data_IF_710863086441
#
_entry.id   IF_710863086441
#
_cell.length_a   1.000
_cell.length_b   1.000
_cell.length_c   1.000
_cell.angle_alpha   90.00
_cell.angle_beta   90.00
_cell.angle_gamma   90.00
#
_symmetry.space_group_name_H-M   'P 1'
#
loop_
_entity.id
_entity.type
_entity.pdbx_description
1 polymer ?
#
# COMPACT_ATOMS: atom_id res chain seq x y z
N UNK A 1 -20.93 -26.13 -13.34
CA UNK A 1 -20.91 -24.95 -12.26
C UNK A 1 -19.72 -25.69 -11.07
N UNK A 2 -18.43 -25.06 -11.21
CA UNK A 2 -17.45 -24.85 -10.76
C UNK A 2 -17.22 -23.46 -9.24
N UNK A 3 -17.41 -24.20 -8.58
CA UNK A 3 -16.86 -22.89 -7.47
C UNK A 3 -15.27 -22.80 -7.72
N UNK A 4 -15.00 -21.61 -8.01
CA UNK A 4 -13.39 -21.58 -8.02
C UNK A 4 -13.20 -21.01 -6.69
N UNK A 5 -13.05 -22.27 -5.74
CA UNK A 5 -12.24 -21.59 -4.10
C UNK A 5 -10.87 -21.08 -4.68
N UNK A 6 -10.50 -19.55 -4.45
CA UNK A 6 -9.21 -19.29 -4.67
C UNK A 6 -8.30 -19.97 -3.38
N UNK A 7 -7.35 -20.48 -3.65
CA UNK A 7 -6.46 -21.17 -2.83
C UNK A 7 -5.75 -20.07 -2.48
N UNK A 8 -5.91 -19.18 -1.25
CA UNK A 8 -4.87 -18.89 -0.21
C UNK A 8 -4.07 -19.92 0.13
N UNK A 9 -2.58 -19.46 -0.16
CA UNK A 9 -1.88 -20.41 1.05
C UNK A 9 -1.91 -20.23 2.67
N UNK A 10 -1.94 -21.21 3.21
CA UNK A 10 -2.55 -20.64 5.07
C UNK A 10 -1.44 -19.91 5.69
N UNK A 11 -0.13 -19.85 5.00
CA UNK A 11 1.13 -19.45 6.00
C UNK A 11 0.81 -17.99 6.20
N UNK A 12 0.45 -17.45 5.41
CA UNK A 12 0.65 -15.73 5.19
C UNK A 12 -0.45 -15.13 6.36
N UNK A 13 -1.57 -15.87 7.04
CA UNK A 13 -2.54 -14.86 7.50
C UNK A 13 -3.16 -15.36 9.07
N UNK A 14 -1.95 -16.16 9.50
CA UNK A 14 -1.65 -16.37 11.00
C UNK A 14 -0.90 -15.10 11.59
N UNK A 15 -1.55 -14.38 12.15
CA UNK A 15 -1.44 -12.75 13.16
C UNK A 15 -1.53 -11.68 12.42
N UNK A 16 -2.75 -11.73 11.15
CA UNK A 16 -3.06 -10.32 10.21
C UNK A 16 -3.77 -9.87 11.28
N UNK A 17 -3.90 -8.09 11.90
CA UNK A 17 -4.95 -7.86 12.22
C UNK A 17 -6.24 -7.45 11.45
N UNK A 18 -7.73 -8.42 12.02
CA UNK A 18 -8.31 -7.81 11.56
C UNK A 18 -9.10 -6.74 11.81
N UNK A 19 -9.88 -5.68 10.75
CA UNK A 19 -10.30 -4.86 10.78
C UNK A 19 -11.57 -4.13 10.25
N UNK A 20 -11.84 -3.72 10.46
CA UNK A 20 -13.94 -2.76 9.69
C UNK A 20 -12.99 -1.96 8.76
N UNK A 21 -13.32 -2.29 7.65
CA UNK A 21 -12.76 -1.08 6.71
C UNK A 21 -13.56 0.15 6.80
N UNK A 22 -14.82 0.65 7.23
CA UNK A 22 -15.60 1.88 7.37
C UNK A 22 -14.40 2.47 8.06
N UNK A 23 -14.34 1.88 9.14
CA UNK A 23 -13.88 2.48 10.71
C UNK A 23 -12.43 3.05 10.31
N UNK A 24 -11.76 2.47 9.56
CA UNK A 24 -10.20 2.67 8.55
C UNK A 24 -10.59 4.09 7.80
N UNK A 25 -11.36 3.79 6.94
CA UNK A 25 -11.25 5.17 6.04
C UNK A 25 -11.93 6.37 6.45
N UNK A 26 -12.71 6.10 8.07
CA UNK A 26 -12.63 7.27 8.63
C UNK A 26 -12.44 8.01 9.65
N UNK A 27 -11.09 7.37 9.94
CA UNK A 27 -10.31 7.85 10.63
C UNK A 27 -9.64 9.21 10.65
N UNK A 28 -9.67 9.96 11.72
CA UNK A 28 -9.30 11.31 11.29
C UNK A 28 -7.62 12.02 10.45
N UNK A 29 -6.97 11.06 10.32
CA UNK A 29 -5.62 11.27 10.39
C UNK A 29 -5.32 10.34 8.93
N UNK A 30 -6.63 9.97 8.65
CA UNK A 30 -6.59 9.33 6.70
C UNK A 30 -6.61 10.72 6.13
N UNK A 31 -5.76 10.95 5.23
CA UNK A 31 -5.64 12.04 4.44
C UNK A 31 -6.70 11.64 2.58
N UNK A 32 -6.24 10.51 2.51
CA UNK A 32 -7.07 10.00 1.55
C UNK A 32 -6.87 8.42 1.27
N UNK A 33 -7.84 8.22 0.75
CA UNK A 33 -7.60 6.18 0.85
C UNK A 33 -7.99 5.70 -0.77
N UNK A 34 -7.18 4.93 -1.18
CA UNK A 34 -7.37 4.73 -2.98
C UNK A 34 -7.84 3.41 -2.80
N UNK A 35 -8.61 2.85 -3.10
CA UNK A 35 -9.40 1.22 -3.66
C UNK A 35 -8.18 1.07 -4.84
N UNK A 36 -7.51 -0.18 -4.39
CA UNK A 36 -6.82 -0.56 -4.98
C UNK A 36 -6.58 -2.37 -5.63
N UNK A 37 -5.66 -2.75 -6.16
CA UNK A 37 -5.07 -4.10 -5.85
C UNK A 37 -4.04 -4.52 -5.31
N UNK A 38 -3.78 -5.07 -4.38
CA UNK A 38 -2.55 -5.28 -3.94
C UNK A 38 -1.54 -6.59 -5.10
N UNK A 39 -0.62 -6.04 -5.56
CA UNK A 39 -0.21 -7.20 -7.07
C UNK A 39 1.15 -7.95 -6.18
N UNK A 40 1.12 -9.32 -5.61
CA UNK A 40 2.21 -9.95 -5.00
C UNK A 40 3.25 -10.55 -6.27
N UNK A 41 4.07 -10.80 -5.90
CA UNK A 41 5.42 -11.76 -6.57
C UNK A 41 5.11 -12.60 -7.47
N UNK A 42 4.24 -13.72 -6.56
CA UNK A 42 3.79 -14.97 -7.45
C UNK A 42 2.62 -14.44 -8.31
N UNK A 43 2.08 -13.31 -8.83
CA UNK A 43 1.04 -12.80 -9.99
C UNK A 43 -0.12 -12.44 -9.14
N UNK A 44 -0.60 -12.88 -7.47
CA UNK A 44 -1.74 -12.80 -7.12
C UNK A 44 -2.09 -11.34 -6.91
N UNK A 45 -3.38 -11.03 -7.33
CA UNK A 45 -4.00 -9.76 -7.02
C UNK A 45 -5.21 -9.92 -5.58
N UNK A 46 -4.93 -8.67 -4.56
CA UNK A 46 -5.96 -8.89 -3.63
C UNK A 46 -6.77 -7.45 -3.68
N UNK A 47 -7.82 -7.76 -3.81
CA UNK A 47 -8.71 -6.51 -3.49
C UNK A 47 -8.35 -5.49 -2.10
N UNK A 48 -8.23 -4.26 -2.19
CA UNK A 48 -7.17 -3.62 -1.37
C UNK A 48 -7.82 -2.18 -0.89
N UNK A 49 -7.40 -1.68 0.11
CA UNK A 49 -7.25 -0.03 0.28
C UNK A 49 -5.83 0.39 0.62
N UNK A 50 -5.27 1.45 0.21
CA UNK A 50 -3.85 2.22 -0.05
C UNK A 50 -4.77 3.56 0.71
N UNK A 51 -4.46 3.35 2.01
CA UNK A 51 -4.44 4.06 2.98
C UNK A 51 -3.32 5.20 3.35
N UNK A 52 -3.55 6.62 3.19
CA UNK A 52 -2.29 7.84 3.52
C UNK A 52 -2.33 8.52 4.27
N UNK A 53 -1.65 8.31 5.62
CA UNK A 53 -1.90 9.34 6.66
C UNK A 53 -0.70 10.20 6.55
N UNK A 54 -0.30 11.14 7.18
CA UNK A 54 0.48 12.38 7.51
C UNK A 54 1.71 11.71 7.69
N UNK A 55 1.95 10.43 7.98
CA UNK A 55 2.94 9.58 8.38
C UNK A 55 3.52 8.16 7.87
N UNK A 56 2.28 7.81 7.52
CA UNK A 56 2.54 6.63 7.46
C UNK A 56 1.24 5.79 5.59
N UNK A 57 2.26 4.71 5.38
CA UNK A 57 1.02 4.20 4.31
C UNK A 57 0.70 2.66 5.21
N UNK A 58 -1.15 2.69 5.22
CA UNK A 58 -1.71 1.68 5.44
C UNK A 58 -2.64 0.70 4.28
N UNK A 59 -2.03 -0.83 3.76
CA UNK A 59 -3.01 -1.52 3.15
C UNK A 59 -3.96 -2.31 3.69
N UNK A 60 -4.96 -2.10 3.27
CA UNK A 60 -6.28 -3.21 4.23
C UNK A 60 -6.81 -3.72 3.01
N UNK A 61 -6.54 -5.23 3.07
CA UNK A 61 -6.44 -5.91 1.98
C UNK A 61 -7.80 -6.72 2.49
N UNK A 62 -8.79 -6.90 1.41
CA UNK A 62 -10.01 -7.27 2.03
C UNK A 62 -10.07 -9.10 2.14
N UNK A 63 -11.10 -9.43 3.27
CA UNK A 63 -11.22 -10.82 3.19
C UNK A 63 -12.31 -11.57 2.67
N UNK A 64 -12.03 -12.23 1.56
CA UNK A 64 -12.61 -13.27 1.05
C UNK A 64 -14.11 -13.70 1.76
N UNK A 65 -15.11 -13.54 1.59
CA UNK A 65 -16.31 -13.97 1.97
C UNK A 65 -16.72 -12.74 3.48
N UNK A 66 -16.29 -12.16 3.61
CA UNK A 66 -16.32 -11.46 5.00
C UNK A 66 -16.55 -10.26 4.26
N UNK A 67 -17.83 -8.82 3.65
CA UNK A 67 -18.31 -7.87 3.60
C UNK A 67 -17.38 -6.78 4.60
N UNK A 68 -16.87 -5.91 4.64
CA UNK A 68 -16.66 -5.03 4.99
C UNK A 68 -15.21 -4.82 6.04
N UNK A 69 -14.70 -5.96 6.01
CA UNK A 69 -13.55 -6.28 6.83
C UNK A 69 -12.31 -6.47 6.00
N UNK A 70 -10.99 -6.20 6.67
CA UNK A 70 -10.00 -6.34 5.80
C UNK A 70 -8.69 -6.47 6.86
N UNK A 71 -7.88 -7.21 6.02
CA UNK A 71 -6.79 -7.05 7.39
C UNK A 71 -5.51 -6.09 6.84
N UNK A 72 -4.98 -5.64 7.47
CA UNK A 72 -3.57 -4.89 7.80
C UNK A 72 -2.70 -5.73 7.02
N UNK A 73 -2.07 -5.42 5.79
CA UNK A 73 -0.93 -6.45 5.54
C UNK A 73 0.54 -5.40 5.57
N UNK A 74 0.03 -4.00 5.01
CA UNK A 74 0.93 -3.13 5.03
C UNK A 74 1.03 -2.44 6.18
N UNK A 75 1.76 -2.05 6.85
CA UNK A 75 2.23 -0.58 7.77
C UNK A 75 3.46 -0.07 7.60
N UNK A 76 4.02 0.95 7.05
CA UNK A 76 5.42 1.15 6.68
C UNK A 76 5.36 2.79 6.94
N UNK A 77 6.19 3.22 7.21
CA UNK A 77 6.56 5.20 7.12
C UNK A 77 6.69 5.20 6.04
N UNK A 78 5.80 6.68 5.52
CA UNK A 78 6.45 7.30 4.44
C UNK A 78 7.84 7.60 3.88
N UNK A 79 8.53 8.27 5.26
CA UNK A 79 9.86 8.31 5.02
C UNK A 79 10.99 7.02 4.89
N UNK A 80 10.45 6.03 4.92
CA UNK A 80 11.01 4.75 4.17
C UNK A 80 10.88 4.23 2.67
N UNK A 81 10.13 5.31 1.87
CA UNK A 81 9.62 4.89 0.34
C UNK A 81 11.06 6.46 0.13
N UNK A 82 11.61 5.11 -0.52
CA UNK A 82 12.94 6.21 -1.32
C UNK A 82 12.88 5.86 -2.37
N UNK A 83 12.00 5.14 -3.49
CA UNK A 83 11.56 5.42 -4.92
C UNK A 83 10.23 5.39 -5.07
N UNK A 84 9.42 5.82 -5.42
CA UNK A 84 7.83 6.00 -6.72
C UNK A 84 8.11 5.18 -8.17
N UNK A 85 8.15 4.18 -8.45
CA UNK A 85 8.13 3.69 -10.05
C UNK A 85 6.09 3.40 -11.00
N UNK A 86 6.25 4.00 -11.64
CA UNK A 86 4.89 3.30 -12.52
C UNK A 86 5.46 2.50 -13.84
N UNK A 87 5.08 2.07 -14.32
CA UNK A 87 5.15 0.79 -15.66
C UNK A 87 4.62 2.45 -16.60
N UNK A 88 5.32 2.75 -17.64
CA UNK A 88 5.17 3.67 -19.16
C UNK A 88 4.12 2.92 -19.53
N UNK A 89 3.75 1.72 -19.96
CA UNK A 89 2.42 0.62 -20.77
C UNK A 89 1.65 0.50 -19.78
N UNK A 90 1.82 0.51 -18.56
CA UNK A 90 0.47 0.34 -17.29
C UNK A 90 0.43 1.47 -16.64
N UNK A 91 0.39 2.59 -16.41
CA UNK A 91 0.65 4.06 -15.68
C UNK A 91 -0.19 3.71 -14.09
N UNK A 92 -1.14 2.87 -13.87
CA UNK A 92 -2.21 2.14 -13.15
C UNK A 92 -1.25 1.35 -12.17
N UNK A 93 -0.14 0.53 -12.88
CA UNK A 93 0.77 -0.05 -11.96
C UNK A 93 2.01 0.82 -11.37
N UNK A 94 1.90 1.29 -9.99
CA UNK A 94 2.66 2.14 -9.05
C UNK A 94 3.56 0.46 -8.22
N UNK A 95 4.67 0.71 -8.29
CA UNK A 95 5.67 0.03 -7.54
C UNK A 95 6.31 1.25 -6.24
N UNK A 96 5.83 1.14 -4.88
CA UNK A 96 6.45 1.66 -4.14
C UNK A 96 7.62 0.73 -2.95
N UNK A 97 9.14 1.38 -3.43
CA UNK A 97 10.44 1.23 -2.96
C UNK A 97 10.83 1.29 -1.61
N UNK A 98 10.94 0.35 -0.38
CA UNK A 98 12.08 0.90 0.54
C UNK A 98 13.18 0.86 0.70
N UNK A 99 13.77 1.81 1.59
CA UNK A 99 15.22 1.32 1.64
C UNK A 99 15.95 2.51 2.55
N UNK A 100 17.03 2.17 2.40
CA UNK A 100 18.00 3.44 3.14
C UNK A 100 19.01 3.96 2.32
N UNK A 101 19.10 5.17 2.66
CA UNK A 101 20.57 5.94 1.64
C UNK A 101 21.90 5.13 2.30
N UNK A 102 22.79 4.92 1.47
CA UNK A 102 23.89 4.22 2.05
C UNK A 102 24.93 4.84 1.50
N UNK A 103 25.79 5.89 1.76
CA UNK A 103 26.50 6.46 1.10
C UNK A 103 25.82 7.30 -0.28
N UNK A 104 26.91 6.87 -1.85
CA UNK A 104 25.60 7.35 -3.10
C UNK A 104 25.14 6.22 -3.66
N UNK A 105 25.10 5.02 -2.33
CA UNK A 105 24.08 4.59 -2.94
C UNK A 105 22.80 3.88 -2.48
N UNK A 106 21.86 3.46 -2.98
CA UNK A 106 20.18 2.90 -2.38
C UNK A 106 20.01 2.17 -2.42
N UNK A 107 19.92 1.58 -0.80
CA UNK A 107 19.87 0.02 -0.57
C UNK A 107 18.57 -0.27 -0.34
N UNK A 108 17.67 -0.81 -1.65
CA UNK A 108 16.27 -1.55 -1.53
C UNK A 108 16.30 -2.36 -0.66
N UNK A 109 15.16 -2.14 0.61
CA UNK A 109 15.23 -3.35 1.52
C UNK A 109 14.12 -4.12 0.85
N UNK A 110 13.21 -3.48 0.13
CA UNK A 110 11.44 -4.18 -0.03
C UNK A 110 10.98 -3.24 -1.57
N UNK A 111 9.62 -3.90 -1.67
CA UNK A 111 8.97 -3.30 -2.85
C UNK A 111 7.75 -3.52 -2.56
N UNK A 112 6.03 -2.42 -2.74
CA UNK A 112 5.04 -2.94 -2.69
C UNK A 112 4.61 -2.56 -3.70
N UNK A 113 3.46 -3.37 -4.56
CA UNK A 113 3.32 -3.05 -6.05
C UNK A 113 1.84 -3.05 -5.88
N UNK A 114 0.70 -1.95 -6.43
CA UNK A 114 -0.10 -2.05 -6.60
C UNK A 114 -0.40 -1.55 -8.00
N UNK A 115 -2.24 -1.70 -8.21
CA UNK A 115 -2.65 -1.12 -9.22
C UNK A 115 -3.58 -0.07 -8.95
N UNK A 116 -3.55 0.89 -8.96
CA UNK A 116 -3.81 1.52 -8.70
C UNK A 116 -4.78 2.73 -10.16
N UNK A 117 -6.18 2.95 -10.02
CA UNK A 117 -6.96 3.44 -11.01
C UNK A 117 -6.25 4.56 -10.94
N UNK A 118 -6.74 5.62 -10.58
CA UNK A 118 -6.33 6.94 -10.16
C UNK A 118 -4.86 7.21 -9.63
N UNK A 119 -3.68 5.80 -10.12
CA UNK A 119 -2.17 5.94 -9.61
C UNK A 119 -1.60 7.49 -9.85
N UNK A 120 -2.14 8.61 -10.54
CA UNK A 120 -1.52 10.09 -11.02
C UNK A 120 -1.55 10.48 -9.48
N UNK A 121 -2.75 10.72 -9.35
CA UNK A 121 -2.87 11.37 -8.08
C UNK A 121 -2.46 10.53 -6.25
N UNK A 122 -2.70 9.28 -6.85
CA UNK A 122 -1.62 8.59 -5.38
C UNK A 122 -0.51 8.82 -5.17
N UNK A 123 0.18 8.74 -6.48
CA UNK A 123 1.38 8.85 -6.25
C UNK A 123 1.85 10.44 -5.99
N UNK A 124 0.82 11.58 -6.96
CA UNK A 124 1.37 13.04 -6.36
C UNK A 124 1.00 12.91 -5.22
N UNK A 125 -0.19 12.45 -4.53
CA UNK A 125 -0.09 12.60 -2.61
C UNK A 125 0.99 12.15 -2.25
N UNK A 126 1.03 11.32 -1.96
CA UNK A 126 2.34 10.36 -1.44
C UNK A 126 3.22 11.17 -1.41
N UNK A 127 3.98 11.37 -2.94
CA UNK A 127 5.00 12.13 -2.86
C UNK A 127 4.82 13.96 -1.83
N UNK A 128 4.08 14.48 -2.15
CA UNK A 128 3.64 15.15 -1.67
C UNK A 128 4.02 15.38 -0.09
N UNK A 129 3.70 13.83 0.50
CA UNK A 129 3.44 14.00 2.01
C UNK A 129 4.89 13.67 2.70
N UNK A 130 5.75 12.75 1.77
CA UNK A 130 6.94 12.52 1.83
C UNK A 130 7.70 13.71 1.94
N UNK A 131 7.44 14.88 1.15
CA UNK A 131 8.37 15.74 1.17
C UNK A 131 8.35 16.78 2.36
N UNK A 132 6.56 16.89 2.91
CA UNK A 132 6.11 17.58 4.17
C UNK A 132 6.81 17.34 5.04
N UNK A 133 7.03 15.89 5.27
CA UNK A 133 7.86 15.53 6.40
C UNK A 133 9.07 15.62 6.39
N UNK A 134 10.09 15.78 5.36
CA UNK A 134 11.11 16.02 4.98
C UNK A 134 11.46 17.74 5.62
N UNK A 135 11.22 18.61 4.98
CA UNK A 135 10.41 19.82 5.43
C UNK A 135 10.44 20.16 6.71
N UNK A 136 9.73 19.90 7.44
CA UNK A 136 9.11 19.70 9.01
C UNK A 136 10.31 19.41 9.67
N UNK A 137 11.34 18.83 9.16
CA UNK A 137 12.63 17.81 9.85
C UNK A 137 13.68 18.84 10.46
N UNK A 138 13.59 20.37 9.44
CA UNK A 138 14.68 21.49 9.12
C UNK A 138 14.21 22.70 9.87
N UNK A 139 13.38 22.24 10.84
CA UNK A 139 12.71 24.12 11.81
C UNK A 139 12.80 23.45 12.86
#
# INVERSE_FOLDING_TARGET
MVESASLTSPDEEEGQEVVAISTWLNKPDIIEAFKCHEVKVNGYMYDSHLLVTDSHIYVLRNIPGQKGFAHIVVRRPLSAIVKITSKKKHPELITFKYGVPEGDSLVISDMDRFLIPNAGEATKLVSQQILKQLKGKDE
#
